data_IF_783050058575
#
_entry.id   IF_783050058575
#
_cell.length_a   1.000
_cell.length_b   1.000
_cell.length_c   1.000
_cell.angle_alpha   90.00
_cell.angle_beta   90.00
_cell.angle_gamma   90.00
#
_symmetry.space_group_name_H-M   'P 1'
#
loop_
_entity.id
_entity.type
_entity.pdbx_description
1 polymer ?
#
# COMPACT_ATOMS: atom_id res chain seq x y z
N UNK A 1 -49.84 12.69 -10.61
CA UNK A 1 -48.63 13.81 -9.91
C UNK A 1 -47.62 13.06 -9.09
N UNK A 2 -46.57 12.87 -9.66
CA UNK A 2 -45.31 11.84 -9.07
C UNK A 2 -44.65 12.35 -8.16
N UNK A 3 -45.07 12.06 -6.70
CA UNK A 3 -44.06 12.73 -5.57
C UNK A 3 -43.08 12.00 -5.53
N UNK A 4 -41.48 12.13 -6.32
CA UNK A 4 -40.53 11.96 -5.65
C UNK A 4 -39.55 12.37 -4.72
N UNK A 5 -40.11 11.80 -3.60
CA UNK A 5 -39.35 11.56 -2.57
C UNK A 5 -37.91 11.22 -2.64
N UNK A 6 -37.16 12.19 -3.10
CA UNK A 6 -35.46 12.21 -3.02
C UNK A 6 -34.72 13.19 -1.98
N UNK A 7 -35.63 13.69 -0.98
CA UNK A 7 -34.81 14.24 0.29
C UNK A 7 -35.39 14.04 1.46
N UNK A 8 -35.92 12.76 1.35
CA UNK A 8 -35.84 12.42 3.36
C UNK A 8 -34.74 11.71 3.70
N UNK A 9 -33.59 11.23 2.70
CA UNK A 9 -32.33 10.64 3.23
C UNK A 9 -31.11 11.44 3.67
N UNK A 10 -31.38 12.78 3.21
CA UNK A 10 -30.19 13.90 3.12
C UNK A 10 -30.09 14.24 4.45
N UNK A 11 -30.91 14.34 5.65
CA UNK A 11 -31.08 14.45 6.56
C UNK A 11 -30.42 13.20 7.08
N UNK A 12 -30.18 12.13 7.08
CA UNK A 12 -30.16 10.79 7.76
C UNK A 12 -28.85 10.44 7.96
N UNK A 13 -28.30 11.00 7.32
CA UNK A 13 -26.57 10.98 7.23
C UNK A 13 -25.94 12.22 7.79
N UNK A 14 -25.88 12.58 8.84
CA UNK A 14 -24.76 13.91 9.32
C UNK A 14 -24.22 14.50 8.60
N UNK A 15 -23.85 15.37 8.24
CA UNK A 15 -22.43 15.75 7.50
C UNK A 15 -21.38 16.33 8.03
N UNK A 16 -20.14 14.67 7.73
CA UNK A 16 -19.11 14.58 8.63
C UNK A 16 -18.78 15.46 9.86
N UNK A 17 -20.13 15.26 10.86
CA UNK A 17 -20.28 15.49 12.33
C UNK A 17 -18.47 14.83 13.68
N UNK A 18 -18.41 13.24 12.71
CA UNK A 18 -17.33 13.24 13.39
C UNK A 18 -15.93 13.27 12.75
N UNK A 19 -15.55 14.20 12.12
CA UNK A 19 -14.07 14.65 11.78
C UNK A 19 -13.89 14.99 13.39
N UNK A 20 -12.71 14.90 14.34
CA UNK A 20 -12.79 15.15 15.36
C UNK A 20 -12.04 16.92 15.70
N UNK A 21 -12.01 17.61 14.37
CA UNK A 21 -11.61 18.88 14.40
C UNK A 21 -13.09 19.57 14.39
N UNK A 22 -14.08 18.80 14.13
CA UNK A 22 -15.29 19.92 13.80
C UNK A 22 -16.74 20.17 15.25
N UNK A 23 -16.37 19.05 16.04
CA UNK A 23 -17.31 18.68 16.77
C UNK A 23 -16.88 19.36 18.69
N UNK A 24 -17.11 20.58 19.15
CA UNK A 24 -16.88 20.99 20.32
C UNK A 24 -15.41 21.56 20.40
N UNK A 25 -14.08 21.96 19.77
CA UNK A 25 -13.00 22.12 19.75
C UNK A 25 -13.01 23.91 19.87
N UNK A 26 -13.24 24.50 20.52
CA UNK A 26 -13.01 25.93 20.74
C UNK A 26 -12.40 26.51 19.36
N UNK A 27 -12.94 27.85 18.94
CA UNK A 27 -12.02 28.34 18.13
C UNK A 27 -10.39 29.06 19.17
N UNK A 28 -10.12 28.69 19.91
CA UNK A 28 -8.98 28.98 20.64
C UNK A 28 -8.16 27.61 20.52
N UNK A 29 -9.17 26.15 20.72
CA UNK A 29 -8.13 25.45 20.42
C UNK A 29 -7.98 24.76 19.36
N UNK A 30 -8.47 25.13 18.24
CA UNK A 30 -8.18 25.26 16.84
C UNK A 30 -6.93 26.20 16.24
N UNK A 31 -6.76 27.32 16.62
CA UNK A 31 -5.89 28.05 17.25
C UNK A 31 -4.63 28.09 17.61
N UNK A 32 -4.28 27.25 18.69
CA UNK A 32 -3.38 26.63 19.24
C UNK A 32 -2.88 25.66 19.11
N UNK A 33 -3.43 24.74 18.37
CA UNK A 33 -3.16 23.42 17.49
C UNK A 33 -2.12 24.33 15.77
N UNK A 34 -3.00 25.18 15.28
CA UNK A 34 -2.36 25.65 14.79
C UNK A 34 -0.46 26.25 14.70
N UNK A 35 -0.89 26.79 15.98
CA UNK A 35 0.93 27.31 15.98
C UNK A 35 1.42 26.06 16.32
N UNK A 36 1.04 24.92 17.62
CA UNK A 36 1.95 23.96 18.09
C UNK A 36 2.28 23.46 16.27
N UNK A 37 1.39 23.01 15.52
CA UNK A 37 1.65 22.22 13.77
C UNK A 37 2.75 23.23 13.31
N UNK A 38 2.51 24.67 13.39
CA UNK A 38 3.63 25.51 12.95
C UNK A 38 5.09 25.36 13.31
N UNK A 39 5.51 24.79 14.79
CA UNK A 39 6.17 25.20 15.28
C UNK A 39 7.17 23.53 14.98
N UNK A 40 6.13 22.65 15.02
CA UNK A 40 6.40 21.03 14.85
C UNK A 40 6.60 20.92 13.36
N UNK A 41 6.45 21.56 12.07
CA UNK A 41 6.52 21.41 10.62
C UNK A 41 7.57 22.56 10.54
N UNK A 42 8.06 23.44 11.26
CA UNK A 42 9.21 24.08 10.84
C UNK A 42 10.03 22.67 10.43
N UNK A 43 10.51 23.57 8.72
CA UNK A 43 11.70 22.61 8.06
C UNK A 43 13.00 22.47 8.71
N UNK A 44 13.02 21.40 9.52
CA UNK A 44 14.08 20.12 9.99
C UNK A 44 14.31 19.84 8.75
N UNK A 45 15.47 19.86 8.39
CA UNK A 45 15.94 19.13 6.99
C UNK A 45 15.57 18.20 6.82
N UNK A 46 15.78 17.61 5.59
CA UNK A 46 15.12 16.12 4.87
C UNK A 46 15.32 15.60 5.73
N UNK A 47 14.52 14.91 5.85
CA UNK A 47 14.29 13.64 7.33
C UNK A 47 15.10 12.46 6.17
N UNK A 48 16.01 11.83 7.47
CA UNK A 48 17.22 10.92 6.94
C UNK A 48 16.13 9.50 5.80
N UNK A 49 16.84 9.29 5.03
CA UNK A 49 16.52 8.49 4.48
C UNK A 49 16.48 6.88 5.33
N UNK A 50 15.01 5.84 5.30
CA UNK A 50 15.35 5.12 5.78
C UNK A 50 16.23 3.78 6.00
N UNK A 51 16.91 3.40 6.42
CA UNK A 51 18.14 2.54 6.67
C UNK A 51 17.00 1.02 6.49
N UNK A 52 17.90 0.56 5.67
CA UNK A 52 17.53 -0.54 4.97
C UNK A 52 17.97 -1.21 6.05
N UNK A 53 17.01 -2.35 6.81
CA UNK A 53 17.28 -3.08 8.26
C UNK A 53 16.78 -4.75 7.69
N UNK A 54 17.75 -5.44 7.85
CA UNK A 54 17.15 -6.78 7.46
C UNK A 54 17.19 -7.48 5.98
N UNK A 55 17.47 -8.62 5.38
CA UNK A 55 17.04 -8.47 4.00
C UNK A 55 16.24 -8.55 3.02
N UNK A 56 15.01 -8.51 3.67
CA UNK A 56 13.67 -7.81 2.85
C UNK A 56 13.77 -6.67 3.28
N UNK A 57 13.97 -5.53 4.13
CA UNK A 57 14.42 -3.59 3.99
C UNK A 57 15.46 -3.87 2.61
N UNK A 58 16.68 -4.85 2.77
CA UNK A 58 17.46 -4.45 1.63
C UNK A 58 16.89 -4.44 -0.11
N UNK A 59 15.97 -5.97 0.20
CA UNK A 59 15.39 -5.66 -1.12
C UNK A 59 14.89 -4.62 -1.52
N UNK A 60 13.71 -4.38 -0.38
CA UNK A 60 12.32 -3.08 -0.53
C UNK A 60 13.24 -1.95 -0.80
N UNK A 61 14.81 -1.58 -0.57
CA UNK A 61 15.16 -0.28 -0.53
C UNK A 61 15.84 -0.56 -2.12
N UNK A 62 16.27 -1.63 -2.60
CA UNK A 62 16.49 -1.58 -4.00
C UNK A 62 15.83 -1.33 -5.20
N UNK A 63 14.55 -1.74 -4.57
CA UNK A 63 13.38 -1.97 -6.00
C UNK A 63 12.41 -1.10 -5.40
N UNK A 64 12.22 -0.79 -4.35
CA UNK A 64 10.43 0.12 -4.16
C UNK A 64 10.95 1.38 -3.49
N UNK A 65 12.08 1.93 -3.47
CA UNK A 65 12.54 2.75 -2.69
C UNK A 65 12.52 4.20 -3.49
N UNK A 66 13.49 5.08 -4.02
CA UNK A 66 13.95 6.11 -4.78
C UNK A 66 13.75 5.68 -6.37
N UNK A 67 14.64 4.70 -6.68
CA UNK A 67 14.93 4.15 -8.13
C UNK A 67 13.37 2.90 -7.78
N UNK A 68 12.51 3.42 -8.29
CA UNK A 68 11.36 2.11 -8.19
C UNK A 68 11.52 1.41 -9.46
N UNK A 69 11.35 0.14 -9.58
CA UNK A 69 11.71 -0.98 -10.85
C UNK A 69 10.91 -1.90 -11.28
N UNK A 70 10.13 -2.38 -12.32
CA UNK A 70 9.94 -3.32 -12.57
C UNK A 70 10.12 -4.75 -12.23
N UNK A 71 11.43 -4.56 -11.27
CA UNK A 71 12.13 -5.78 -10.98
C UNK A 71 11.55 -6.94 -10.50
N UNK A 72 10.72 -6.48 -9.43
CA UNK A 72 10.45 -7.01 -8.76
C UNK A 72 9.12 -8.12 -9.30
N UNK A 73 8.43 -7.58 -10.23
CA UNK A 73 7.82 -8.65 -10.86
C UNK A 73 8.18 -9.88 -11.86
N UNK A 74 9.52 -9.42 -12.30
CA UNK A 74 10.56 -10.21 -13.17
C UNK A 74 10.52 -11.75 -12.06
N UNK A 75 10.87 -11.04 -10.54
CA UNK A 75 11.43 -11.78 -10.14
C UNK A 75 10.39 -12.95 -9.94
N UNK A 76 9.22 -12.46 -9.25
CA UNK A 76 8.09 -13.21 -8.99
C UNK A 76 7.90 -13.85 -10.35
N UNK A 77 8.14 -13.75 -11.47
CA UNK A 77 7.62 -14.15 -13.00
C UNK A 77 8.74 -15.83 -12.88
N UNK A 78 9.71 -15.12 -12.74
CA UNK A 78 10.95 -16.37 -12.93
C UNK A 78 10.94 -17.17 -11.48
N UNK A 79 10.53 -17.19 -10.16
CA UNK A 79 10.16 -17.67 -9.39
C UNK A 79 9.63 -19.15 -9.84
N UNK A 80 7.88 -18.34 -10.39
CA UNK A 80 6.89 -19.19 -10.48
C UNK A 80 7.30 -20.35 -11.69
N UNK A 81 7.99 -20.08 -12.61
CA UNK A 81 8.56 -20.79 -14.34
C UNK A 81 9.17 -21.55 -13.35
N UNK A 82 10.48 -21.23 -12.58
CA UNK A 82 11.29 -22.01 -11.66
C UNK A 82 10.49 -23.41 -11.10
N UNK A 83 9.57 -22.77 -10.12
CA UNK A 83 9.00 -23.51 -9.00
C UNK A 83 8.23 -24.94 -10.25
N UNK A 84 7.51 -24.32 -11.31
CA UNK A 84 6.38 -24.69 -12.18
C UNK A 84 6.71 -25.77 -12.55
N UNK A 85 8.73 -25.38 -13.53
CA UNK A 85 9.26 -26.27 -13.92
C UNK A 85 9.39 -27.64 -13.36
N UNK A 86 10.27 -27.15 -11.77
CA UNK A 86 10.60 -28.14 -10.55
C UNK A 86 9.33 -29.18 -9.82
N UNK A 87 8.12 -28.63 -10.23
CA UNK A 87 6.92 -29.65 -10.27
C UNK A 87 6.80 -30.40 -11.37
N UNK A 88 6.83 -29.48 -12.69
CA UNK A 88 6.64 -30.46 -13.84
C UNK A 88 7.65 -31.85 -13.73
N UNK A 89 8.90 -31.45 -13.49
CA UNK A 89 9.30 -32.14 -13.63
C UNK A 89 9.35 -33.41 -12.60
N UNK A 90 9.69 -33.04 -11.37
CA UNK A 90 9.11 -33.95 -10.17
C UNK A 90 8.09 -35.15 -10.02
N UNK A 91 7.13 -34.66 -11.08
CA UNK A 91 5.36 -34.68 -11.36
C UNK A 91 5.45 -35.81 -12.45
N UNK A 92 6.07 -35.14 -13.44
CA UNK A 92 5.35 -35.90 -14.45
C UNK A 92 7.04 -36.73 -15.49
N UNK A 93 8.19 -35.24 -15.63
CA UNK A 93 8.64 -35.54 -16.32
C UNK A 93 10.17 -36.38 -16.19
N UNK A 94 10.74 -36.81 -14.83
CA UNK A 94 11.51 -37.89 -14.01
C UNK A 94 10.51 -39.13 -15.03
N UNK A 95 9.70 -39.35 -14.93
CA UNK A 95 9.06 -40.86 -14.99
C UNK A 95 9.22 -40.88 -16.74
N UNK A 96 9.28 -40.05 -17.36
CA UNK A 96 9.04 -39.82 -19.16
C UNK A 96 10.34 -41.13 -19.45
N UNK A 97 11.18 -40.95 -18.90
CA UNK A 97 12.79 -41.84 -19.49
C UNK A 97 12.62 -43.24 -20.25
N UNK A 98 11.19 -43.93 -19.94
CA UNK A 98 10.93 -45.37 -20.45
C UNK A 98 9.81 -45.28 -21.67
N UNK A 99 9.95 -44.02 -22.53
CA UNK A 99 8.49 -43.93 -23.41
C UNK A 99 9.74 -43.33 -24.46
N UNK A 100 10.03 -43.50 -25.64
CA UNK A 100 10.31 -43.21 -27.10
C UNK A 100 9.81 -41.49 -26.94
N UNK A 101 10.47 -40.87 -27.47
CA UNK A 101 9.84 -39.02 -27.58
C UNK A 101 10.45 -39.04 -28.95
N UNK A 102 9.85 -38.97 -29.76
CA UNK A 102 9.93 -38.61 -31.65
C UNK A 102 9.93 -36.99 -31.73
#
# INVERSE_FOLDING_TARGET
MSFIAKRGLSTLIPPKVSSPSAIGASPNAVRMQKVVSFYEKLPRGPAPEPEAKGLLGRYQKAYFGKNQSAMPLVHVIGALIALGYAQNYYFHLRHHKNNVHN
#
